data_IF_025148169600
#
_entry.id   IF_025148169600
#
_cell.length_a   1.000
_cell.length_b   1.000
_cell.length_c   1.000
_cell.angle_alpha   90.00
_cell.angle_beta   90.00
_cell.angle_gamma   90.00
#
_symmetry.space_group_name_H-M   'P 1'
#
loop_
_entity.id
_entity.type
_entity.pdbx_description
1 polymer ?
#
# COMPACT_ATOMS: atom_id res chain seq x y z
N UNK A 1 -0.52 18.80 -6.18
CA UNK A 1 -1.34 17.65 -5.73
C UNK A 1 -2.02 17.54 -6.94
N UNK A 2 -2.36 16.51 -7.51
CA UNK A 2 -3.77 15.97 -8.39
C UNK A 2 -5.01 16.32 -7.31
N UNK A 3 -5.78 17.04 -8.70
CA UNK A 3 -7.27 17.04 -7.75
C UNK A 3 -8.32 15.85 -7.29
N UNK A 4 -7.64 14.96 -8.76
CA UNK A 4 -8.10 13.56 -8.12
C UNK A 4 -7.64 12.30 -6.61
N UNK A 5 -6.80 12.91 -6.41
CA UNK A 5 -6.10 12.92 -5.22
C UNK A 5 -7.02 12.68 -4.06
N UNK A 6 -7.31 14.33 -3.77
CA UNK A 6 -7.57 14.67 -2.75
C UNK A 6 -8.33 14.23 -1.79
N UNK A 7 -9.63 13.77 -2.37
CA UNK A 7 -10.51 12.67 -1.40
C UNK A 7 -9.92 11.65 -1.54
N UNK A 8 -9.52 11.07 -1.81
CA UNK A 8 -8.27 9.80 -1.92
C UNK A 8 -7.39 9.55 -1.10
N UNK A 9 -6.62 10.34 -0.42
CA UNK A 9 -5.53 10.24 0.32
C UNK A 9 -5.70 10.35 2.04
N UNK A 10 -6.60 11.46 2.20
CA UNK A 10 -7.80 11.07 3.51
C UNK A 10 -8.13 9.56 3.79
N UNK A 11 -8.70 8.91 2.77
CA UNK A 11 -9.52 7.47 2.68
C UNK A 11 -8.63 6.33 2.75
N UNK A 12 -7.34 6.34 2.05
CA UNK A 12 -6.10 6.05 2.40
C UNK A 12 -5.45 5.50 3.64
N UNK A 13 -5.23 6.93 4.31
CA UNK A 13 -4.71 7.21 5.83
C UNK A 13 -5.65 6.93 6.98
N UNK A 14 -7.00 6.99 6.56
CA UNK A 14 -8.15 6.50 7.39
C UNK A 14 -8.13 4.65 7.63
N UNK A 15 -7.95 4.08 6.42
CA UNK A 15 -7.84 2.35 6.08
C UNK A 15 -6.38 2.48 7.28
N UNK A 16 -5.40 2.82 6.87
CA UNK A 16 -3.94 2.59 7.32
C UNK A 16 -4.16 2.74 8.77
N UNK A 17 -4.79 3.95 9.18
CA UNK A 17 -4.66 4.10 10.88
C UNK A 17 -5.94 3.59 11.65
N UNK A 18 -6.69 2.55 10.63
CA UNK A 18 -7.82 1.88 11.46
C UNK A 18 -7.24 0.35 11.05
N UNK A 19 -6.13 -0.05 9.99
CA UNK A 19 -5.36 -0.87 10.41
C UNK A 19 -4.77 -1.47 11.36
N UNK A 20 -3.46 0.07 11.31
CA UNK A 20 -2.71 0.24 12.96
C UNK A 20 -3.13 -0.05 13.84
N UNK A 21 -4.80 0.06 14.00
CA UNK A 21 -5.65 0.45 15.56
C UNK A 21 -5.86 -1.22 15.79
N UNK A 22 -5.99 -2.28 14.74
CA UNK A 22 -6.63 -3.65 14.62
C UNK A 22 -5.59 -4.22 15.64
N UNK A 23 -6.43 -5.53 16.45
CA UNK A 23 -5.79 -6.56 17.20
C UNK A 23 -4.93 -7.48 15.72
N UNK A 24 -5.93 -7.70 14.51
CA UNK A 24 -4.98 -8.55 13.53
C UNK A 24 -4.01 -7.86 13.12
N UNK A 25 -3.37 -6.62 13.52
CA UNK A 25 -2.65 -6.06 12.82
C UNK A 25 -1.29 -6.61 12.41
N UNK A 26 -0.99 -7.49 13.76
CA UNK A 26 0.33 -8.55 13.02
C UNK A 26 0.10 -9.74 12.65
N UNK A 27 -1.42 -10.58 12.47
CA UNK A 27 -1.27 -11.23 11.72
C UNK A 27 -1.40 -11.11 10.32
N UNK A 28 -2.02 -10.13 9.91
CA UNK A 28 -2.56 -9.31 8.41
C UNK A 28 -0.88 -9.26 7.86
N UNK A 29 0.19 -8.21 8.92
CA UNK A 29 1.70 -8.23 8.22
C UNK A 29 2.20 -9.35 8.06
N UNK A 30 2.36 -10.69 8.85
CA UNK A 30 2.65 -11.93 8.43
C UNK A 30 2.16 -11.94 7.79
N UNK A 31 0.84 -12.45 7.12
CA UNK A 31 0.12 -12.71 5.66
C UNK A 31 0.41 -12.44 4.83
N UNK A 32 0.59 -11.01 4.55
CA UNK A 32 1.03 -10.05 3.63
C UNK A 32 2.70 -10.60 3.07
N UNK A 33 3.71 -10.20 4.81
CA UNK A 33 4.64 -10.25 4.35
C UNK A 33 5.52 -11.20 5.00
N UNK A 34 5.18 -12.13 5.63
CA UNK A 34 5.70 -13.40 6.24
C UNK A 34 6.31 -12.53 7.82
N UNK A 35 6.41 -14.13 7.99
CA UNK A 35 7.03 -13.89 9.35
C UNK A 35 8.38 -13.73 10.15
N UNK A 36 9.07 -13.26 8.88
CA UNK A 36 10.60 -13.17 9.40
C UNK A 36 10.78 -11.35 8.96
N UNK A 37 9.98 -10.81 9.14
CA UNK A 37 9.83 -9.23 9.19
C UNK A 37 10.59 -8.66 10.04
N UNK A 38 10.96 -7.52 10.35
CA UNK A 38 11.72 -6.72 10.98
C UNK A 38 10.60 -5.62 12.23
N UNK A 39 10.31 -6.81 13.16
CA UNK A 39 9.49 -6.12 14.20
C UNK A 39 10.07 -4.67 14.22
N UNK A 40 11.14 -4.50 14.59
CA UNK A 40 11.36 -2.80 14.93
C UNK A 40 11.01 -2.23 14.45
N UNK A 41 10.95 -1.80 12.81
CA UNK A 41 10.25 -1.24 12.11
C UNK A 41 9.42 -1.34 11.45
N UNK A 42 8.54 -2.60 12.08
CA UNK A 42 7.23 -2.75 11.97
C UNK A 42 6.49 -1.77 12.66
N UNK A 43 7.23 -2.07 13.81
CA UNK A 43 6.46 -1.30 14.74
C UNK A 43 6.61 0.16 14.89
N UNK A 44 7.57 0.37 14.25
CA UNK A 44 7.79 1.91 14.15
C UNK A 44 6.54 2.07 13.21
N UNK A 45 6.40 2.44 12.05
CA UNK A 45 5.58 2.58 11.16
C UNK A 45 4.01 2.07 11.75
N UNK A 46 3.52 1.00 12.29
CA UNK A 46 2.25 0.99 13.27
C UNK A 46 2.33 2.31 14.16
N UNK A 47 3.02 3.22 14.71
CA UNK A 47 3.12 3.63 15.76
C UNK A 47 2.71 5.40 14.77
N UNK A 48 3.51 5.53 13.69
CA UNK A 48 3.54 6.37 12.69
C UNK A 48 1.95 6.50 12.71
N UNK A 49 1.45 5.34 11.87
CA UNK A 49 -0.07 5.46 11.65
C UNK A 49 -1.20 5.61 12.81
N UNK A 50 -0.61 5.36 14.03
CA UNK A 50 -1.53 5.53 14.62
C UNK A 50 -1.44 6.64 15.38
N UNK A 51 -0.50 7.28 14.99
CA UNK A 51 -0.51 8.76 15.35
C UNK A 51 -1.18 9.99 14.21
N UNK A 52 -1.72 9.02 13.58
CA UNK A 52 -1.83 9.71 11.90
C UNK A 52 -0.53 10.49 11.29
N UNK A 53 0.51 10.04 11.51
CA UNK A 53 1.60 10.41 10.81
C UNK A 53 1.92 9.68 10.04
N UNK A 54 1.79 10.52 8.83
CA UNK A 54 2.08 9.23 7.40
C UNK A 54 2.80 9.99 6.15
N UNK A 55 3.68 10.77 7.31
CA UNK A 55 4.95 11.69 6.35
C UNK A 55 6.27 10.92 5.74
N UNK A 56 6.25 9.71 6.14
CA UNK A 56 7.18 8.65 5.98
C UNK A 56 6.46 8.02 4.74
N UNK A 57 5.16 8.08 4.07
CA UNK A 57 5.10 7.16 3.17
C UNK A 57 5.30 7.78 1.44
N UNK A 58 5.59 6.95 0.37
CA UNK A 58 5.99 7.75 -0.18
C UNK A 58 5.59 8.94 -1.15
N UNK A 59 5.75 9.96 -1.78
CA UNK A 59 4.58 10.85 -2.70
C UNK A 59 4.23 10.00 -3.64
N UNK A 60 3.02 10.29 -4.13
CA UNK A 60 2.39 10.25 -5.49
C UNK A 60 2.82 11.17 -6.56
N UNK A 61 3.21 10.35 -7.72
CA UNK A 61 3.46 11.01 -8.90
C UNK A 61 2.58 10.38 -10.18
N UNK A 62 2.17 11.26 -10.78
CA UNK A 62 1.10 10.76 -12.34
C UNK A 62 1.97 11.00 -13.19
N UNK A 63 2.23 9.64 -13.97
CA UNK A 63 3.05 9.58 -15.26
C UNK A 63 2.22 9.55 -16.20
N UNK A 64 2.78 9.53 -17.27
CA UNK A 64 1.69 9.37 -18.61
C UNK A 64 1.59 7.92 -18.63
N UNK A 65 0.60 7.32 -19.64
CA UNK A 65 0.18 5.67 -19.40
C UNK A 65 1.52 5.22 -20.16
N UNK A 66 2.02 5.82 -21.14
CA UNK A 66 3.32 5.56 -22.15
C UNK A 66 4.07 4.65 -20.94
N UNK A 67 4.78 5.19 -19.89
CA UNK A 67 5.89 5.09 -19.18
C UNK A 67 5.58 3.68 -18.32
N UNK A 68 4.35 3.63 -17.76
CA UNK A 68 3.80 2.50 -17.06
C UNK A 68 3.57 1.49 -17.92
N UNK A 69 3.09 0.92 -19.02
CA UNK A 69 2.66 0.38 -19.82
C UNK A 69 0.99 0.14 -19.36
N UNK A 70 1.18 -1.13 -19.14
CA UNK A 70 -0.86 -1.82 -18.54
C UNK A 70 -0.59 -1.46 -17.19
N UNK A 71 0.80 -1.27 -16.60
CA UNK A 71 0.40 -1.04 -14.86
C UNK A 71 -0.71 0.22 -14.51
N UNK A 72 -1.59 0.04 -13.49
CA UNK A 72 -2.23 0.59 -12.69
C UNK A 72 -1.40 1.86 -11.72
N UNK A 73 -0.18 1.74 -11.58
CA UNK A 73 0.67 1.61 -10.04
C UNK A 73 1.84 1.26 -9.95
N UNK A 74 2.85 1.68 -9.61
CA UNK A 74 4.01 0.93 -9.01
C UNK A 74 5.04 2.15 -7.75
N UNK A 75 5.52 1.02 -7.31
CA UNK A 75 6.47 1.84 -6.25
C UNK A 75 7.35 1.52 -6.62
N UNK A 76 8.28 2.53 -6.61
CA UNK A 76 9.97 2.78 -7.06
C UNK A 76 10.76 2.78 -6.02
N UNK A 77 11.30 1.88 -5.38
CA UNK A 77 12.68 1.69 -4.53
C UNK A 77 13.64 2.89 -4.61
N UNK A 78 14.00 2.74 -5.94
CA UNK A 78 14.82 3.53 -6.59
C UNK A 78 14.51 4.60 -6.20
N UNK A 79 13.72 5.66 -6.40
CA UNK A 79 13.04 7.02 -6.02
C UNK A 79 12.47 7.20 -4.98
N UNK A 80 12.06 6.12 -4.08
CA UNK A 80 10.80 6.16 -3.08
C UNK A 80 9.72 6.83 -3.37
N UNK A 81 9.16 6.42 -4.50
CA UNK A 81 7.79 6.97 -4.82
C UNK A 81 6.61 6.21 -5.41
N UNK A 82 5.53 5.97 -5.26
CA UNK A 82 4.40 5.62 -5.83
C UNK A 82 4.05 6.45 -7.50
N UNK A 83 4.66 5.78 -8.50
CA UNK A 83 3.83 6.41 -9.22
C UNK A 83 2.32 5.94 -9.61
N UNK A 84 1.53 6.74 -10.20
CA UNK A 84 0.18 6.22 -11.10
C UNK A 84 -0.22 6.74 -12.33
N UNK A 85 -0.70 5.70 -13.28
CA UNK A 85 -0.56 5.39 -14.29
C UNK A 85 -2.14 6.59 -14.52
N UNK A 86 -1.44 8.17 -15.24
CA UNK A 86 -2.91 8.85 -15.89
C UNK A 86 -3.84 8.17 -15.95
N UNK A 87 -3.92 7.29 -17.26
CA UNK A 87 -5.45 6.72 -17.97
C UNK A 87 -5.68 6.21 -16.86
N UNK A 88 -5.30 5.08 -16.15
CA UNK A 88 -6.10 4.55 -14.84
C UNK A 88 -6.56 5.81 -14.05
N UNK A 89 -5.90 6.49 -13.65
CA UNK A 89 -6.20 8.15 -13.25
C UNK A 89 -7.74 8.47 -13.48
N UNK A 90 -7.74 8.57 -14.72
CA UNK A 90 -9.06 9.21 -15.51
C UNK A 90 -10.42 8.17 -15.59
N UNK A 91 -10.05 7.02 -15.02
CA UNK A 91 -11.59 5.90 -15.14
C UNK A 91 -11.58 5.29 -14.34
N UNK A 92 -10.79 5.40 -13.42
CA UNK A 92 -10.40 4.70 -12.09
C UNK A 92 -12.07 5.36 -11.03
N UNK A 93 -12.62 4.50 -10.46
CA UNK A 93 -13.83 4.55 -9.28
C UNK A 93 -12.59 5.02 -8.17
N UNK A 94 -13.14 5.73 -7.21
CA UNK A 94 -12.61 6.18 -5.85
C UNK A 94 -12.01 4.92 -5.40
N UNK A 95 -12.40 3.86 -5.22
CA UNK A 95 -12.35 2.33 -4.95
C UNK A 95 -11.19 2.04 -5.27
N UNK A 96 -10.76 1.76 -6.71
CA UNK A 96 -10.36 1.80 -7.92
C UNK A 96 -8.59 2.04 -7.17
N UNK A 97 -9.21 3.33 -7.06
CA UNK A 97 -7.51 4.62 -6.33
C UNK A 97 -6.93 3.99 -5.36
N UNK A 98 -8.11 3.91 -4.24
CA UNK A 98 -7.64 3.56 -2.95
C UNK A 98 -7.09 1.99 -2.88
N UNK A 99 -7.87 1.21 -3.87
CA UNK A 99 -6.98 -0.23 -3.50
C UNK A 99 -5.63 -0.03 -4.25
N UNK A 100 -5.48 0.24 -5.51
CA UNK A 100 -3.98 0.41 -6.10
C UNK A 100 -3.16 1.29 -5.26
N UNK A 101 -3.57 2.14 -4.75
CA UNK A 101 -2.57 3.27 -3.49
C UNK A 101 -1.96 2.24 -2.40
N UNK A 102 -3.32 1.61 -2.00
CA UNK A 102 -3.05 0.59 -1.04
C UNK A 102 -1.76 -0.22 -0.50
N UNK A 103 -1.72 -0.54 -1.91
CA UNK A 103 -1.16 -1.97 -3.12
C UNK A 103 0.53 -1.67 -3.39
N UNK A 104 0.67 -0.25 -3.47
CA UNK A 104 1.67 0.40 -3.71
C UNK A 104 2.62 0.72 -2.44
N UNK A 105 1.63 0.93 -1.22
CA UNK A 105 1.83 0.97 -0.13
C UNK A 105 2.32 0.31 0.37
N UNK A 106 1.78 -1.14 0.10
CA UNK A 106 2.11 -2.87 0.36
C UNK A 106 3.58 -2.83 -0.07
N UNK A 107 4.13 -2.55 -1.41
CA UNK A 107 4.97 -2.56 -1.41
C UNK A 107 6.19 -1.85 -1.08
N UNK A 108 6.23 -0.50 -0.53
CA UNK A 108 6.84 0.15 0.17
C UNK A 108 6.90 -1.01 1.75
N UNK A 109 6.07 -1.06 2.53
CA UNK A 109 6.14 -1.54 3.64
C UNK A 109 7.27 -2.93 3.79
N UNK A 110 6.57 -3.77 2.78
CA UNK A 110 8.07 -4.68 2.54
C UNK A 110 9.46 -4.50 2.21
N UNK A 111 9.32 -3.23 1.39
CA UNK A 111 10.78 -2.75 1.22
C UNK A 111 11.46 -2.12 2.32
N UNK A 112 10.55 -1.53 3.63
CA UNK A 112 11.21 -1.27 4.94
C UNK A 112 11.16 -2.35 5.38
N UNK A 113 10.63 -3.14 5.54
CA UNK A 113 10.46 -4.34 7.28
C UNK A 113 11.12 -5.51 6.72
N UNK A 114 11.26 -5.89 5.00
CA UNK A 114 11.98 -7.22 5.21
C UNK A 114 13.31 -7.06 4.47
N UNK A 115 14.51 -7.58 4.35
CA UNK A 115 15.94 -7.24 3.85
C UNK A 115 15.81 -8.06 2.42
N UNK A 116 14.38 -8.70 2.12
CA UNK A 116 14.38 -9.56 0.47
C UNK A 116 13.06 -9.23 0.12
N UNK A 117 12.71 -8.67 -1.07
CA UNK A 117 11.16 -8.92 -1.55
C UNK A 117 10.48 -10.21 -1.21
N UNK A 118 9.65 -10.05 -0.71
CA UNK A 118 8.73 -10.80 -0.50
C UNK A 118 8.00 -11.41 -1.80
N UNK A 119 7.92 -12.96 -1.82
CA UNK A 119 7.51 -13.39 -3.12
C UNK A 119 6.23 -13.14 -3.46
N UNK A 120 5.85 -13.06 -4.43
CA UNK A 120 4.36 -12.82 -5.22
C UNK A 120 4.01 -11.36 -5.57
N UNK A 121 3.02 -10.77 -5.05
CA UNK A 121 1.79 -10.02 -5.11
C UNK A 121 1.72 -9.17 -3.55
N UNK A 122 2.62 -9.28 -2.67
CA UNK A 122 2.56 -8.31 -1.59
C UNK A 122 1.68 -7.32 -0.64
N UNK A 123 1.96 -6.61 -1.84
CA UNK A 123 1.42 -5.46 -2.07
C UNK A 123 -0.30 -5.37 -2.35
N UNK A 124 -0.28 -6.47 -3.45
CA UNK A 124 -2.50 -6.56 -3.78
C UNK A 124 -2.88 -7.47 -2.44
N UNK A 125 -2.13 -8.57 -1.57
CA UNK A 125 -2.41 -9.32 -0.61
C UNK A 125 -2.63 -8.09 0.38
N UNK A 126 -1.99 -6.73 0.83
CA UNK A 126 -1.53 -6.22 1.97
C UNK A 126 -3.23 -5.56 1.57
N UNK A 127 -2.91 -4.55 0.67
CA UNK A 127 -4.25 -4.11 0.31
C UNK A 127 -5.64 -4.65 0.37
N UNK A 128 -6.07 -6.12 0.16
CA UNK A 128 -6.78 -6.75 0.26
C UNK A 128 -7.06 -6.61 1.90
N UNK A 129 -6.00 -7.03 2.84
CA UNK A 129 -5.98 -7.05 4.58
C UNK A 129 -6.42 -5.91 5.24
N UNK A 130 -5.78 -5.09 4.63
CA UNK A 130 -5.96 -3.76 5.10
C UNK A 130 -7.60 -2.98 5.05
N UNK A 131 -7.97 -3.65 3.75
CA UNK A 131 -9.38 -3.16 3.53
C UNK A 131 -10.49 -4.18 4.07
N UNK A 132 -10.03 -4.69 4.48
CA UNK A 132 -11.33 -6.30 5.34
C UNK A 132 -11.93 -6.99 3.61
N UNK A 133 -11.27 -6.75 3.54
CA UNK A 133 -11.51 -7.93 1.84
C UNK A 133 -11.51 -9.69 2.41
N UNK A 134 -12.89 -10.09 2.61
CA UNK A 134 -12.22 -11.79 2.56
C UNK A 134 -11.92 -11.80 1.39
N UNK A 135 -10.41 -12.69 1.77
CA UNK A 135 -10.00 -13.88 1.01
C UNK A 135 -10.44 -15.14 1.06
N UNK A 136 -10.43 -15.42 -0.53
CA UNK A 136 -10.45 -16.96 -0.74
C UNK A 136 -9.11 -17.61 -0.23
N UNK A 137 -8.69 -18.63 0.34
CA UNK A 137 -7.88 -19.12 0.10
C UNK A 137 -6.71 -20.22 -1.01
N UNK A 138 -7.50 -19.22 -2.10
CA UNK A 138 -6.92 -19.12 -3.66
C UNK A 138 -5.66 -18.19 -3.65
N UNK A 139 -6.21 -17.11 -2.91
CA UNK A 139 -5.99 -15.61 -2.75
C UNK A 139 -4.88 -15.56 -2.30
N UNK A 140 -4.41 -16.25 -1.04
CA UNK A 140 -3.33 -16.63 -0.29
C UNK A 140 -1.97 -17.31 -0.29
N UNK A 141 -2.05 -18.33 -1.43
CA UNK A 141 -0.82 -18.85 -2.37
C UNK A 141 -0.63 -18.59 -3.76
#
# INVERSE_FOLDING_TARGET
MNPYLLPIIPAVDDILFNFAQSDDFWANLATAFGTSSDVVKATELRNQWQSRNFSQLPPIEVLSGEVLGTAKGAYAVSTNKIYLSESFLNVASSESLVKVILEEIGHYVDDQINPVDTVGDEGELFSHLVRGVNLTEAELT
#
